data_IF_747619516781
#
_entry.id   IF_747619516781
#
_cell.length_a   1.000
_cell.length_b   1.000
_cell.length_c   1.000
_cell.angle_alpha   90.00
_cell.angle_beta   90.00
_cell.angle_gamma   90.00
#
_symmetry.space_group_name_H-M   'P 1'
#
loop_
_entity.id
_entity.type
_entity.pdbx_description
1 polymer ?
#
# COMPACT_ATOMS: atom_id res chain seq x y z
N UNK A 1 25.75 10.05 21.54
CA UNK A 1 24.64 9.69 19.68
C UNK A 1 23.21 10.02 19.92
N UNK A 2 23.06 10.73 19.43
CA UNK A 2 21.35 11.56 19.48
C UNK A 2 21.03 10.66 18.92
N UNK A 3 19.86 9.58 19.52
CA UNK A 3 18.05 9.14 18.76
C UNK A 3 17.65 9.70 17.68
N UNK A 4 17.60 10.93 17.94
CA UNK A 4 17.75 12.06 16.88
C UNK A 4 17.56 12.07 15.18
N UNK A 5 19.58 11.87 15.38
CA UNK A 5 20.19 11.96 14.19
C UNK A 5 19.59 10.00 13.61
N UNK A 6 19.41 9.59 14.14
CA UNK A 6 19.87 8.03 13.96
C UNK A 6 18.49 8.06 12.98
N UNK A 7 17.43 8.60 13.55
CA UNK A 7 16.04 8.19 13.20
C UNK A 7 15.91 9.70 12.05
N UNK A 8 16.69 10.70 11.65
CA UNK A 8 16.73 11.13 10.46
C UNK A 8 17.20 10.99 9.24
N UNK A 9 18.15 9.95 9.52
CA UNK A 9 19.16 9.18 8.56
C UNK A 9 18.54 7.93 8.35
N UNK A 10 17.44 7.23 9.16
CA UNK A 10 16.42 6.45 8.93
C UNK A 10 15.40 7.07 7.98
N UNK A 11 14.68 7.93 8.23
CA UNK A 11 13.78 8.46 7.48
C UNK A 11 13.95 9.06 5.90
N UNK A 12 15.31 9.45 5.61
CA UNK A 12 16.12 9.85 4.53
C UNK A 12 15.73 8.49 4.02
N UNK A 13 16.61 7.54 4.16
CA UNK A 13 16.58 5.88 3.83
C UNK A 13 15.14 5.39 3.29
N UNK A 14 14.12 5.36 3.55
CA UNK A 14 13.01 5.53 3.85
C UNK A 14 12.46 6.40 2.82
N UNK A 15 12.72 7.92 2.39
CA UNK A 15 12.40 8.23 1.21
C UNK A 15 13.26 8.45 -0.15
N UNK A 16 14.05 7.50 -0.14
CA UNK A 16 14.65 6.74 -1.58
C UNK A 16 13.96 5.79 -1.77
N UNK A 17 14.03 4.62 -0.28
CA UNK A 17 13.19 3.43 -0.80
C UNK A 17 12.03 3.48 -1.35
N UNK A 18 11.40 4.58 -1.04
CA UNK A 18 9.35 4.50 -0.60
C UNK A 18 9.45 5.86 -1.64
N UNK A 19 9.31 5.81 -3.35
CA UNK A 19 8.78 7.10 -3.46
C UNK A 19 7.33 7.60 -3.78
N UNK A 20 7.19 8.73 -4.01
CA UNK A 20 5.51 8.73 -4.16
C UNK A 20 5.16 8.10 -5.87
N UNK A 21 3.95 7.94 -5.24
CA UNK A 21 3.45 7.12 -6.27
C UNK A 21 3.67 5.31 -6.12
N UNK A 22 4.28 5.24 -4.89
CA UNK A 22 4.29 3.53 -4.45
C UNK A 22 3.47 2.68 -4.03
N UNK A 23 2.26 1.60 -4.52
CA UNK A 23 1.33 1.19 -4.53
C UNK A 23 2.06 0.49 -2.90
N UNK A 24 1.30 0.21 -1.86
CA UNK A 24 1.73 -0.13 -0.71
C UNK A 24 0.06 -1.18 0.00
N UNK A 25 0.12 -1.80 0.41
CA UNK A 25 -0.98 -2.85 1.27
C UNK A 25 -0.82 -2.97 2.90
N UNK A 26 -1.52 -2.30 3.40
CA UNK A 26 -1.51 -2.39 4.90
C UNK A 26 -2.40 -3.55 5.43
N UNK A 27 -1.30 -4.42 5.84
CA UNK A 27 -1.85 -5.61 6.53
C UNK A 27 -2.42 -5.39 8.02
N UNK A 28 -1.83 -4.44 8.85
CA UNK A 28 -2.14 -4.66 10.20
C UNK A 28 -1.93 -3.30 10.94
N UNK A 29 -3.03 -2.15 11.12
CA UNK A 29 -3.08 -1.05 11.96
C UNK A 29 -2.21 -1.43 13.07
N UNK A 30 -1.44 -0.82 13.91
CA UNK A 30 -1.49 -0.36 14.86
C UNK A 30 -2.61 -0.06 16.31
N UNK A 31 -2.24 0.32 16.88
CA UNK A 31 -3.37 0.69 18.24
C UNK A 31 -3.88 2.30 17.80
N UNK A 32 -4.63 1.71 16.70
CA UNK A 32 -5.76 2.89 16.10
C UNK A 32 -7.06 2.76 16.21
N UNK A 33 -8.05 3.94 17.03
CA UNK A 33 -8.99 3.37 17.51
C UNK A 33 -10.30 3.53 16.05
N UNK A 34 -9.60 3.70 14.81
CA UNK A 34 -10.37 3.24 13.88
C UNK A 34 -9.66 2.43 12.78
N UNK A 35 -8.90 1.29 13.18
CA UNK A 35 -7.84 0.80 12.60
C UNK A 35 -8.32 0.26 10.75
N UNK A 36 -7.53 0.71 10.06
CA UNK A 36 -8.01 0.45 8.62
C UNK A 36 -7.86 -1.18 8.11
N UNK A 37 -9.19 -1.75 7.41
CA UNK A 37 -9.20 -3.58 7.40
C UNK A 37 -8.09 -3.94 6.31
N UNK A 38 -7.30 -4.87 7.71
CA UNK A 38 -6.17 -5.75 6.71
C UNK A 38 -6.09 -5.44 5.25
N UNK A 39 -5.75 -5.34 4.48
CA UNK A 39 -5.56 -5.76 3.23
C UNK A 39 -6.08 -4.80 2.22
N UNK A 40 -6.32 -3.52 2.39
CA UNK A 40 -6.55 -1.78 2.03
C UNK A 40 -5.42 -1.82 1.39
N UNK A 41 -5.52 -1.30 0.36
CA UNK A 41 -4.22 -0.74 -0.58
C UNK A 41 -4.38 0.59 -0.69
N UNK A 42 -2.97 0.90 -0.71
CA UNK A 42 -2.78 2.77 -0.56
C UNK A 42 -1.65 3.12 -1.36
N UNK A 43 -1.34 4.33 -1.75
CA UNK A 43 -0.45 4.58 -2.51
C UNK A 43 0.16 6.00 -1.75
N UNK A 44 1.71 5.23 -1.76
CA UNK A 44 2.57 6.67 -1.07
C UNK A 44 2.60 7.66 -1.63
N UNK A 45 2.38 9.03 -0.73
CA UNK A 45 2.15 10.45 -1.40
C UNK A 45 3.10 11.00 -1.09
N UNK A 46 3.72 11.08 -0.01
CA UNK A 46 4.96 11.83 1.00
C UNK A 46 5.67 10.74 1.69
N UNK A 47 7.11 11.24 1.99
CA UNK A 47 7.60 10.55 3.52
C UNK A 47 7.90 11.71 3.75
N UNK A 48 7.45 12.04 5.75
CA UNK A 48 8.18 12.95 6.24
C UNK A 48 9.45 12.74 6.82
N UNK A 49 10.18 13.93 7.66
CA UNK A 49 11.11 14.13 7.97
C UNK A 49 11.93 13.12 9.10
N UNK A 50 10.72 12.46 10.07
CA UNK A 50 10.54 12.24 10.99
C UNK A 50 10.29 10.33 10.37
N UNK A 51 9.91 9.83 9.13
CA UNK A 51 10.81 8.85 8.29
C UNK A 51 8.57 8.09 8.49
N UNK A 52 7.73 8.83 8.78
CA UNK A 52 6.44 8.11 8.45
C UNK A 52 6.35 8.48 7.05
N UNK A 53 5.27 7.57 6.10
CA UNK A 53 4.82 7.69 5.18
C UNK A 53 3.61 7.89 4.59
N UNK A 54 3.10 9.05 4.37
CA UNK A 54 1.96 9.56 4.09
C UNK A 54 1.58 8.79 3.21
N UNK A 55 0.14 7.79 3.04
CA UNK A 55 -0.18 7.22 2.14
C UNK A 55 -1.64 7.06 2.02
N UNK A 56 -2.33 7.29 1.00
CA UNK A 56 -3.59 7.75 0.49
C UNK A 56 -4.38 5.92 0.40
N UNK A 57 -5.27 5.33 1.11
CA UNK A 57 -6.02 4.36 0.93
C UNK A 57 -6.91 4.42 0.22
N UNK A 58 -6.95 3.44 -0.65
CA UNK A 58 -8.45 3.53 -1.58
C UNK A 58 -10.10 3.60 -1.08
N UNK A 59 -9.74 3.50 0.49
CA UNK A 59 -11.14 3.25 1.32
C UNK A 59 -11.22 4.98 1.43
N UNK A 60 -10.85 6.03 0.64
CA UNK A 60 -10.92 7.55 0.53
C UNK A 60 -10.15 7.94 2.22
N UNK A 61 -9.31 7.21 2.47
CA UNK A 61 -8.54 7.63 3.95
C UNK A 61 -6.97 7.79 4.14
N UNK A 62 -6.42 9.11 4.24
CA UNK A 62 -4.73 9.41 3.79
C UNK A 62 -4.49 9.14 5.06
N UNK A 63 -3.69 7.70 5.42
CA UNK A 63 -2.93 8.12 7.50
C UNK A 63 -1.62 7.42 6.75
N UNK A 64 -0.69 7.82 7.78
CA UNK A 64 0.47 7.90 7.97
C UNK A 64 0.72 6.42 8.63
N UNK A 65 1.60 5.81 7.99
CA UNK A 65 2.13 4.36 8.17
C UNK A 65 4.06 4.67 8.50
N UNK A 66 4.20 4.25 9.66
CA UNK A 66 5.47 3.96 9.99
C UNK A 66 6.10 2.78 9.82
N UNK A 67 7.40 2.74 9.26
CA UNK A 67 7.87 1.61 9.30
C UNK A 67 8.68 0.98 10.54
N UNK A 68 8.48 0.11 11.14
CA UNK A 68 8.47 -0.45 12.50
C UNK A 68 7.24 -0.47 13.60
N UNK A 69 6.32 -0.05 13.33
CA UNK A 69 5.12 0.23 14.21
C UNK A 69 3.86 -0.04 13.33
N UNK A 70 3.78 0.28 11.78
CA UNK A 70 2.62 -0.46 11.11
C UNK A 70 2.99 -1.98 10.39
N UNK A 71 2.70 -2.93 9.77
CA UNK A 71 2.39 -3.82 9.33
C UNK A 71 1.94 -3.62 7.72
N UNK A 72 2.82 -3.16 7.25
CA UNK A 72 2.99 -3.04 5.60
C UNK A 72 3.41 -3.78 4.30
N UNK A 73 3.15 -4.01 3.49
CA UNK A 73 4.07 -4.48 2.38
C UNK A 73 3.55 -3.48 1.02
N UNK A 74 4.87 -3.15 0.24
CA UNK A 74 4.65 -2.83 -1.13
C UNK A 74 3.81 -3.74 -1.99
N UNK A 75 3.31 -3.55 -2.46
CA UNK A 75 2.39 -4.49 -3.95
C UNK A 75 2.98 -3.78 -5.12
N UNK A 76 4.03 -4.99 -6.12
CA UNK A 76 4.19 -4.64 -6.72
C UNK A 76 3.31 -4.68 -8.04
N UNK A 77 3.25 -4.05 -9.14
CA UNK A 77 2.91 -4.20 -10.20
C UNK A 77 1.96 -5.32 -10.70
N UNK A 78 3.01 -6.32 -10.76
CA UNK A 78 2.92 -7.57 -10.88
C UNK A 78 1.34 -8.05 -10.04
N UNK A 79 1.47 -7.89 -9.20
CA UNK A 79 0.31 -8.44 -8.39
C UNK A 79 -0.85 -7.90 -8.76
N UNK A 80 -1.16 -6.33 -8.72
CA UNK A 80 -2.07 -5.56 -9.44
C UNK A 80 -2.66 -6.02 -10.29
N UNK A 81 -1.94 -6.46 -11.50
CA UNK A 81 -2.39 -7.68 -12.24
C UNK A 81 -2.49 -8.97 -12.61
N UNK A 82 -2.39 -9.87 -11.83
CA UNK A 82 -2.93 -10.66 -11.89
C UNK A 82 -4.61 -10.17 -10.92
N UNK A 83 -5.31 -9.63 -10.14
CA UNK A 83 -6.11 -9.67 -9.72
C UNK A 83 -7.32 -8.76 -10.54
N UNK A 84 -6.53 -8.11 -11.65
CA UNK A 84 -7.68 -7.34 -13.01
C UNK A 84 -7.98 -8.45 -13.87
N UNK A 85 -7.28 -9.67 -14.10
CA UNK A 85 -7.05 -10.56 -14.84
C UNK A 85 -8.43 -11.74 -14.41
N UNK A 86 -8.32 -12.13 -13.17
CA UNK A 86 -9.22 -13.02 -12.43
C UNK A 86 -10.44 -12.55 -12.55
N UNK A 87 -11.25 -11.36 -13.09
CA UNK A 87 -12.65 -11.14 -13.31
C UNK A 87 -12.70 -11.02 -14.34
N UNK A 88 -12.54 -11.57 -15.56
CA UNK A 88 -12.42 -12.03 -16.89
C UNK A 88 -12.32 -13.29 -17.75
N UNK A 89 -13.15 -14.48 -16.59
CA UNK A 89 -13.62 -15.43 -17.17
C UNK A 89 -15.23 -15.96 -16.59
N UNK A 90 -15.81 -15.40 -17.27
CA UNK A 90 -17.03 -15.78 -17.04
C UNK A 90 -18.08 -14.75 -18.60
N UNK A 91 -17.58 -14.53 -19.56
CA UNK A 91 -18.42 -14.25 -20.64
C UNK A 91 -17.76 -15.02 -21.94
N UNK A 92 -17.60 -15.97 -22.31
CA UNK A 92 -17.85 -16.73 -23.43
C UNK A 92 -18.96 -17.58 -23.98
N UNK A 93 -19.88 -16.90 -24.52
CA UNK A 93 -20.88 -17.13 -25.38
C UNK A 93 -20.90 -18.95 -25.99
N UNK A 94 -21.89 -19.26 -25.68
CA UNK A 94 -22.03 -20.16 -26.36
C UNK A 94 -23.28 -20.22 -27.19
N UNK A 95 -22.91 -19.96 -28.75
CA UNK A 95 -23.64 -19.66 -29.56
C UNK A 95 -24.97 -21.47 -29.80
N UNK A 96 -25.74 -21.36 -29.58
CA UNK A 96 -27.09 -22.56 -30.36
C UNK A 96 -27.46 -22.29 -30.88
N UNK A 97 -26.07 -22.30 -32.18
CA UNK A 97 -27.23 -22.63 -33.54
C UNK A 97 -27.25 -23.87 -33.88
N UNK A 98 -27.98 -24.32 -34.14
CA UNK A 98 -28.60 -25.84 -34.84
C UNK A 98 -30.35 -26.24 -34.61
N UNK A 99 -31.01 -26.36 -35.97
CA UNK A 99 -32.00 -26.43 -36.41
C UNK A 99 -32.81 -27.23 -35.44
#
# INVERSE_FOLDING_TARGET
MNEWDRLHRQAQRYREAYPPGTRIMLLSMGNDPNPVESGTRGTVRAVDDIGTLHCDFDNGRSLGVVPGEDSFRMLTDEELTEEQTAGMDEDESGPVMGM
#
